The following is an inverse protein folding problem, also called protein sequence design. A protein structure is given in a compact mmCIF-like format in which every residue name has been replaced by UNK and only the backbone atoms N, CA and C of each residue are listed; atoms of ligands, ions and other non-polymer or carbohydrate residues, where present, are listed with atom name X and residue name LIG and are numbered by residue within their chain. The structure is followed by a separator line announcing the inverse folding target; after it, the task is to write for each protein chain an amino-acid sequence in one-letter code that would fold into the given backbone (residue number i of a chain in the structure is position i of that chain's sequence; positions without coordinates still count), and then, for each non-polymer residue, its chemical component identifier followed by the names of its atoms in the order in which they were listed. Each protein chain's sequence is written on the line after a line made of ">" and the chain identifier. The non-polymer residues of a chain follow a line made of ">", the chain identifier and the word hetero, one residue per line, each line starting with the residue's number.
data_IF_165227882989
#
_entry.id   IF_165227882989
#
_cell.length_a   1.000
_cell.length_b   1.000
_cell.length_c   1.000
_cell.angle_alpha   90.00
_cell.angle_beta   90.00
_cell.angle_gamma   90.00
#
_symmetry.space_group_name_H-M   'P 1'
#
loop_
_entity.id
_entity.type
_entity.pdbx_description
1 polymer ?
#
# COMPACT_ATOMS: atom_id res chain seq x y z
N UNK A 1 16.03 -8.77 37.66
CA UNK A 1 16.77 -7.96 36.16
C UNK A 1 15.08 -7.71 35.46
N UNK A 2 14.89 -6.47 36.05
CA UNK A 2 13.97 -5.47 35.45
C UNK A 2 14.62 -4.65 33.69
N UNK A 3 13.69 -5.19 32.61
CA UNK A 3 13.66 -5.17 31.16
C UNK A 3 13.18 -3.49 31.06
N UNK A 4 14.41 -2.59 31.15
CA UNK A 4 13.57 -1.40 30.70
C UNK A 4 13.60 -1.13 29.22
N UNK A 5 12.80 -1.03 28.64
CA UNK A 5 12.93 -0.44 26.93
C UNK A 5 12.14 1.47 27.44
N UNK A 6 13.52 1.74 26.33
CA UNK A 6 13.50 2.76 26.13
C UNK A 6 12.98 2.91 24.74
N UNK A 7 12.08 3.82 24.39
CA UNK A 7 12.16 4.93 23.41
C UNK A 7 13.19 5.51 22.68
N UNK A 8 13.44 4.99 21.48
CA UNK A 8 14.94 6.10 20.94
C UNK A 8 14.95 7.25 20.64
N UNK A 9 13.39 7.73 21.20
CA UNK A 9 12.56 9.28 20.52
C UNK A 9 12.04 10.12 21.92
N UNK A 10 11.82 9.41 23.48
CA UNK A 10 11.63 10.08 23.79
C UNK A 10 12.27 9.86 25.22
N UNK A 11 12.88 10.48 25.96
CA UNK A 11 14.18 10.50 26.73
C UNK A 11 13.43 9.71 28.76
N UNK A 12 12.14 9.80 28.34
CA UNK A 12 11.39 9.12 29.49
C UNK A 12 11.55 7.68 30.07
N UNK A 13 11.93 6.88 30.98
CA UNK A 13 12.15 6.04 31.63
C UNK A 13 11.65 4.86 32.34
N UNK A 14 10.43 4.38 31.62
CA UNK A 14 9.19 3.94 32.58
C UNK A 14 9.99 2.36 32.93
N UNK A 15 9.37 2.39 34.45
CA UNK A 15 9.65 0.81 35.16
C UNK A 15 8.34 1.06 34.95
N UNK A 16 8.07 -1.05 35.06
CA UNK A 16 7.01 -1.77 34.57
C UNK A 16 7.13 -2.69 35.88
N UNK A 17 6.36 -1.99 36.96
CA UNK A 17 6.27 -2.47 38.15
C UNK A 17 4.37 -3.80 37.66
N UNK A 18 3.52 -2.85 37.00
CA UNK A 18 2.49 -3.50 36.55
C UNK A 18 1.75 -3.04 35.85
N UNK A 19 1.54 -3.47 33.97
CA UNK A 19 0.36 -2.99 33.59
C UNK A 19 0.86 -2.16 32.09
N UNK A 20 0.69 -2.34 31.17
CA UNK A 20 0.85 -1.44 29.76
C UNK A 20 0.40 -0.53 29.43
N UNK A 21 -1.08 0.07 30.46
CA UNK A 21 -1.81 1.30 30.17
C UNK A 21 -1.23 2.46 29.96
N UNK A 22 0.12 2.62 30.93
CA UNK A 22 0.86 3.86 31.13
C UNK A 22 1.66 3.96 29.72
N UNK A 23 2.26 3.16 29.05
CA UNK A 23 2.50 2.91 27.96
C UNK A 23 1.72 3.20 26.83
N UNK A 24 0.77 3.07 26.62
CA UNK A 24 -0.32 2.91 25.23
C UNK A 24 -0.51 4.19 25.69
N UNK A 25 -1.56 5.15 26.78
CA UNK A 25 -1.53 5.99 27.08
C UNK A 25 -0.16 7.15 26.47
N UNK A 26 1.08 7.07 26.62
CA UNK A 26 1.97 7.67 25.97
C UNK A 26 2.29 7.80 24.43
N UNK A 27 2.04 6.59 23.92
CA UNK A 27 1.92 6.31 22.49
C UNK A 27 0.60 6.94 21.60
N UNK A 28 -0.18 6.94 22.17
CA UNK A 28 -1.30 8.19 21.74
C UNK A 28 -1.17 9.49 21.99
N UNK A 29 -0.56 9.95 23.03
CA UNK A 29 -0.21 11.41 23.28
C UNK A 29 1.04 11.74 22.61
N UNK A 30 1.69 10.84 21.96
CA UNK A 30 2.91 11.27 20.80
C UNK A 30 2.32 11.19 19.01
N UNK A 31 0.61 10.53 18.96
CA UNK A 31 0.43 10.53 17.77
C UNK A 31 1.12 9.68 16.45
N UNK A 32 1.32 8.44 17.83
CA UNK A 32 2.11 7.38 17.17
C UNK A 32 0.47 6.56 16.74
N UNK A 33 -0.17 6.54 15.69
CA UNK A 33 -1.00 6.19 14.89
C UNK A 33 -0.40 4.17 14.69
N UNK A 34 -1.20 3.75 15.53
CA UNK A 34 -1.24 2.68 15.66
C UNK A 34 -1.86 1.97 14.51
N UNK A 35 -1.93 1.65 13.17
CA UNK A 35 -2.82 1.53 11.99
C UNK A 35 -3.96 0.36 12.30
N UNK A 36 -4.21 0.06 14.06
CA UNK A 36 -5.01 -0.74 14.14
C UNK A 36 -6.49 -0.11 14.80
N UNK A 37 -6.58 1.02 15.15
CA UNK A 37 -8.14 0.89 16.23
C UNK A 37 -9.25 1.55 15.71
N UNK A 38 -8.92 1.95 14.64
CA UNK A 38 -10.36 1.75 13.96
C UNK A 38 -11.19 -0.10 13.29
N UNK A 39 -10.42 -0.53 13.26
CA UNK A 39 -10.74 -2.36 12.88
C UNK A 39 -11.68 -3.00 13.66
N UNK A 40 -11.28 -2.66 14.75
CA UNK A 40 -12.33 -3.67 15.80
C UNK A 40 -13.48 -4.00 15.52
N UNK A 41 -14.26 -3.24 15.27
CA UNK A 41 -15.71 -3.93 14.85
C UNK A 41 -16.46 -3.02 13.58
N UNK A 42 -15.56 -2.45 12.67
CA UNK A 42 -16.28 -2.14 11.32
C UNK A 42 -17.05 -3.41 10.40
N UNK A 43 -17.69 -2.93 9.61
CA UNK A 43 -18.29 -4.82 8.99
C UNK A 43 -17.39 -4.69 8.16
N UNK A 44 -17.17 -5.96 7.52
CA UNK A 44 -16.33 -5.99 6.26
C UNK A 44 -16.62 -5.26 5.19
N UNK A 45 -15.85 -4.60 4.36
CA UNK A 45 -15.79 -3.62 3.20
C UNK A 45 -15.27 -4.47 2.06
N UNK A 46 -16.12 -5.03 1.29
CA UNK A 46 -15.38 -5.59 -0.08
C UNK A 46 -15.01 -4.81 -0.72
N UNK A 47 -15.04 -3.97 -1.14
CA UNK A 47 -14.46 -2.72 -1.24
C UNK A 47 -12.89 -1.87 -0.71
N UNK A 48 -12.86 -2.43 0.00
CA UNK A 48 -11.51 -2.36 0.77
C UNK A 48 -10.93 -3.17 0.89
N UNK A 49 -11.04 -4.48 1.24
CA UNK A 49 -10.25 -5.55 0.21
C UNK A 49 -9.97 -5.57 -1.04
N UNK A 50 -10.77 -5.65 -1.86
CA UNK A 50 -10.11 -5.20 -3.44
C UNK A 50 -8.99 -4.41 -3.45
N UNK A 51 -9.06 -2.83 -3.29
CA UNK A 51 -8.30 -1.96 -3.15
C UNK A 51 -7.14 -2.37 -2.74
N UNK A 52 -6.82 -2.86 -1.41
CA UNK A 52 -5.74 -3.60 -0.75
C UNK A 52 -5.39 -4.62 -1.33
N UNK A 53 -5.62 -5.56 -2.26
CA UNK A 53 -5.53 -6.64 -2.88
C UNK A 53 -4.98 -6.20 -4.25
N UNK A 54 -5.58 -5.24 -4.70
CA UNK A 54 -4.90 -4.21 -5.55
C UNK A 54 -3.65 -3.58 -5.83
N UNK A 55 -3.37 -2.69 -4.32
CA UNK A 55 -2.46 -2.49 -3.84
C UNK A 55 -1.22 -2.96 -3.94
N UNK A 56 -1.86 -4.31 -2.95
CA UNK A 56 -0.45 -5.66 -3.46
C UNK A 56 0.14 -6.20 -4.37
N UNK A 57 -0.87 -6.25 -5.29
CA UNK A 57 -0.41 -6.83 -6.75
C UNK A 57 0.48 -5.84 -7.47
N UNK A 58 -0.10 -4.56 -7.62
CA UNK A 58 0.75 -2.93 -7.76
C UNK A 58 2.39 -3.34 -7.30
N UNK A 59 2.22 -3.41 -5.45
CA UNK A 59 3.61 -2.81 -4.64
C UNK A 59 4.25 -4.27 -5.03
N UNK A 60 4.00 -5.54 -5.32
CA UNK A 60 5.06 -6.93 -5.64
C UNK A 60 5.46 -7.41 -6.93
N UNK A 61 4.83 -6.67 -7.71
CA UNK A 61 4.43 -7.09 -9.45
C UNK A 61 4.19 -8.48 -9.68
N UNK A 62 2.60 -8.54 -8.88
CA UNK A 62 1.74 -10.05 -8.73
C UNK A 62 1.50 -10.24 -10.17
N UNK A 63 1.25 -11.19 -10.65
CA UNK A 63 0.52 -11.25 -11.79
C UNK A 63 -1.31 -11.20 -11.45
N UNK A 64 -1.89 -10.54 -12.81
CA UNK A 64 -3.42 -10.75 -12.13
C UNK A 64 -3.97 -11.44 -11.82
N UNK A 65 -4.04 -12.83 -12.18
CA UNK A 65 -4.59 -13.93 -11.37
C UNK A 65 -4.08 -14.20 -10.34
N UNK A 66 -3.71 -13.72 -9.88
CA UNK A 66 -3.20 -14.13 -8.21
C UNK A 66 -4.38 -14.00 -7.27
N UNK A 67 -5.58 -13.16 -7.67
CA UNK A 67 -6.70 -13.26 -6.97
C UNK A 67 -7.86 -14.23 -7.28
N UNK A 68 -7.63 -15.10 -8.10
CA UNK A 68 -7.74 -16.09 -8.71
C UNK A 68 -7.59 -17.71 -8.37
N UNK A 69 -6.42 -17.20 -7.36
CA UNK A 69 -5.57 -18.60 -6.96
C UNK A 69 -6.41 -19.48 -6.46
N UNK A 70 -6.45 -20.71 -6.38
CA UNK A 70 -7.62 -21.63 -5.26
C UNK A 70 -6.87 -21.42 -3.95
N UNK A 71 -5.73 -21.42 -3.66
CA UNK A 71 -4.78 -21.14 -2.22
C UNK A 71 -4.55 -20.05 -2.15
N UNK A 72 -4.79 -18.91 -2.67
CA UNK A 72 -4.98 -17.42 -1.71
C UNK A 72 -6.90 -17.15 -1.62
N UNK A 73 -7.24 -17.80 -2.24
CA UNK A 73 -9.25 -18.25 -1.70
C UNK A 73 -9.28 -18.92 -1.05
N UNK A 74 -8.83 -20.34 -0.34
CA UNK A 74 -8.86 -20.75 0.59
C UNK A 74 -8.57 -20.23 1.80
N UNK A 75 -7.11 -19.01 1.38
CA UNK A 75 -6.65 -18.30 3.12
C UNK A 75 -7.77 -17.20 3.13
N UNK A 76 -8.53 -16.56 2.01
CA UNK A 76 -9.57 -15.26 2.41
C UNK A 76 -10.79 -15.71 2.83
N UNK A 77 -11.32 -16.83 2.47
CA UNK A 77 -11.90 -17.65 2.94
C UNK A 77 -12.66 -18.45 4.13
N UNK A 78 -10.96 -18.79 4.57
CA UNK A 78 -11.21 -19.25 6.16
C UNK A 78 -10.89 -18.03 6.84
N UNK A 79 -10.16 -16.71 6.55
CA UNK A 79 -10.04 -15.33 7.40
C UNK A 79 -11.68 -14.63 7.80
N UNK A 80 -12.37 -14.69 6.72
CA UNK A 80 -13.62 -14.07 6.80
C UNK A 80 -14.34 -14.91 5.77
N UNK A 81 -16.02 -15.06 6.54
CA UNK A 81 -16.83 -15.73 5.77
C UNK A 81 -17.49 -14.88 4.58
N UNK A 82 -17.64 -13.44 4.76
CA UNK A 82 -18.38 -12.47 4.18
C UNK A 82 -17.58 -12.43 2.84
N UNK A 83 -16.14 -12.29 2.85
CA UNK A 83 -15.61 -12.07 1.22
C UNK A 83 -15.93 -12.65 0.54
N UNK A 84 -16.00 -11.72 -0.63
CA UNK A 84 -16.89 -12.25 -2.34
C UNK A 84 -15.61 -12.51 -3.29
N UNK A 85 -15.22 -13.54 -3.93
CA UNK A 85 -14.49 -13.80 -4.66
C UNK A 85 -14.38 -12.76 -5.97
N UNK A 86 -12.88 -11.86 -6.07
CA UNK A 86 -12.75 -10.85 -7.11
C UNK A 86 -12.10 -11.64 -8.05
N UNK A 87 -12.76 -11.32 -9.53
CA UNK A 87 -12.55 -11.75 -10.91
C UNK A 87 -11.51 -11.08 -11.39
N UNK A 88 -10.17 -11.63 -11.98
CA UNK A 88 -9.38 -11.05 -12.96
C UNK A 88 -9.27 -9.52 -13.07
N UNK A 89 -10.52 -10.01 -14.07
CA UNK A 89 -11.09 -8.29 -14.84
C UNK A 89 -11.63 -7.02 -14.06
N UNK A 90 -12.03 -7.82 -12.89
CA UNK A 90 -12.25 -6.55 -12.18
C UNK A 90 -10.52 -6.15 -11.52
N UNK A 91 -9.80 -6.60 -11.13
CA UNK A 91 -9.11 -6.11 -10.59
C UNK A 91 -8.39 -5.96 -11.18
N UNK A 92 -8.02 -5.72 -12.50
CA UNK A 92 -7.63 -5.03 -13.79
C UNK A 92 -8.41 -3.94 -14.11
N UNK A 93 -9.45 -3.78 -13.65
CA UNK A 93 -10.49 -2.42 -14.30
C UNK A 93 -9.93 -1.79 -12.79
N UNK A 94 -9.69 -2.06 -11.34
CA UNK A 94 -9.59 -1.20 -10.26
C UNK A 94 -8.02 -0.84 -10.09
N UNK A 95 -6.73 -1.46 -10.46
CA UNK A 95 -5.70 -0.97 -11.11
C UNK A 95 -5.79 -0.07 -12.24
N UNK A 96 -6.05 0.08 -13.32
CA UNK A 96 -6.15 1.03 -14.20
C UNK A 96 -7.13 2.19 -13.76
N UNK A 97 -8.24 2.13 -13.48
CA UNK A 97 -8.29 3.55 -12.37
C UNK A 97 -7.45 3.90 -11.37
N UNK A 98 -6.46 3.15 -10.67
CA UNK A 98 -5.82 3.67 -9.51
C UNK A 98 -4.32 4.28 -10.87
N UNK A 99 -3.96 3.83 -11.80
CA UNK A 99 -3.14 4.28 -12.87
C UNK A 99 -3.84 5.57 -13.40
N UNK A 100 -4.49 5.52 -13.98
CA UNK A 100 -5.10 6.89 -14.45
C UNK A 100 -5.29 7.85 -13.53
N UNK A 101 -5.49 7.84 -12.48
CA UNK A 101 -5.82 8.98 -11.35
C UNK A 101 -4.34 9.22 -11.14
N UNK A 102 -3.32 8.41 -10.57
CA UNK A 102 -1.93 8.91 -9.89
C UNK A 102 -1.01 9.47 -11.28
N UNK A 103 -1.39 9.00 -12.55
CA UNK A 103 -1.33 9.80 -13.89
C UNK A 103 -1.82 10.97 -14.51
N UNK A 104 -2.81 11.38 -13.68
CA UNK A 104 -3.46 12.83 -13.45
C UNK A 104 -2.64 13.68 -12.71
N UNK A 105 -2.90 13.14 -11.61
CA UNK A 105 -2.22 13.77 -10.23
C UNK A 105 -0.83 13.77 -10.63
N UNK A 106 0.22 13.10 -11.22
CA UNK A 106 1.32 13.96 -11.73
C UNK A 106 1.45 14.28 -12.68
N UNK A 107 0.60 14.54 -13.98
CA UNK A 107 0.47 15.66 -14.51
C UNK A 107 -0.05 16.94 -14.00
N UNK A 108 -0.51 17.10 -13.39
CA UNK A 108 -1.02 18.32 -12.65
C UNK A 108 -0.01 18.54 -11.72
N UNK A 109 1.18 17.60 -10.82
CA UNK A 109 2.07 18.16 -10.32
C UNK A 109 3.29 18.84 -11.22
N UNK A 110 3.46 18.13 -12.56
CA UNK A 110 4.30 18.37 -13.59
C UNK A 110 3.73 19.79 -14.16
N UNK A 111 2.72 20.08 -14.40
CA UNK A 111 2.58 21.45 -14.61
C UNK A 111 2.26 22.62 -13.26
N UNK A 112 2.45 22.12 -12.30
CA UNK A 112 2.36 23.31 -10.95
C UNK A 112 4.12 23.68 -10.77
N UNK A 113 4.93 23.19 -11.56
CA UNK A 113 6.30 23.12 -11.26
C UNK A 113 6.61 24.25 -11.82
N UNK A 114 7.40 25.36 -11.10
CA UNK A 114 8.17 26.69 -11.68
C UNK A 114 9.48 25.81 -12.04
N UNK A 115 9.86 25.28 -13.10
CA UNK A 115 11.36 24.76 -13.72
C UNK A 115 11.06 24.52 -15.37
N UNK A 116 11.53 23.94 -15.77
CA UNK A 116 12.08 23.07 -17.13
C UNK A 116 12.21 22.07 -17.22
N UNK A 117 11.46 21.32 -17.68
CA UNK A 117 11.14 19.64 -17.68
C UNK A 117 12.13 18.87 -18.90
N UNK A 118 12.48 17.80 -18.69
CA UNK A 118 13.36 17.26 -19.63
C UNK A 118 12.91 15.98 -19.72
N UNK A 119 12.63 15.63 -21.15
CA UNK A 119 12.41 14.11 -22.00
C UNK A 119 13.60 13.26 -22.06
N UNK A 120 14.05 12.22 -21.76
CA UNK A 120 14.76 11.39 -21.86
C UNK A 120 13.87 10.01 -22.35
N UNK A 121 14.38 9.85 -23.84
CA UNK A 121 13.68 8.49 -24.60
C UNK A 121 14.55 7.51 -24.94
N UNK A 122 14.44 6.54 -23.78
CA UNK A 122 15.51 5.28 -24.09
C UNK A 122 14.42 4.44 -24.97
N UNK A 123 15.31 3.47 -26.04
CA UNK A 123 14.45 2.44 -27.12
C UNK A 123 15.38 1.53 -26.68
N UNK A 124 14.33 -0.10 -26.84
CA UNK A 124 15.21 -1.18 -26.78
C UNK A 124 14.28 -2.12 -27.43
N UNK A 125 14.68 -3.20 -28.05
CA UNK A 125 14.13 -4.53 -28.68
C UNK A 125 14.16 -5.54 -27.84
N UNK A 126 13.20 -6.30 -27.51
CA UNK A 126 13.11 -7.72 -27.01
C UNK A 126 14.11 -8.64 -27.62
N UNK A 127 14.36 -10.37 -27.49
CA UNK A 127 14.88 -11.03 -28.01
C UNK A 127 13.33 -12.05 -29.12
N UNK A 128 12.20 -11.29 -29.44
CA UNK A 128 10.96 -11.42 -30.20
C UNK A 128 10.58 -10.75 -31.02
N UNK A 129 11.78 -9.50 -31.00
CA UNK A 129 11.73 -8.26 -31.77
C UNK A 129 10.68 -7.33 -31.79
N UNK A 130 10.02 -7.54 -30.63
CA UNK A 130 9.00 -6.30 -29.71
C UNK A 130 9.89 -5.23 -29.89
N UNK A 131 9.71 -3.90 -30.13
CA UNK A 131 10.48 -2.64 -29.70
C UNK A 131 9.24 -1.67 -28.76
N UNK A 132 10.30 -1.16 -27.65
CA UNK A 132 10.11 -1.02 -26.40
C UNK A 132 10.22 0.77 -26.52
N UNK A 133 9.90 1.59 -25.55
CA UNK A 133 10.35 2.95 -25.35
C UNK A 133 9.84 3.35 -24.27
N UNK A 134 10.65 3.62 -23.60
CA UNK A 134 10.53 4.19 -21.96
C UNK A 134 11.05 5.98 -22.73
N UNK A 135 9.74 6.97 -21.46
CA UNK A 135 10.34 8.07 -21.76
C UNK A 135 10.29 8.61 -20.43
N UNK A 136 11.18 9.05 -19.89
CA UNK A 136 11.75 9.59 -18.25
C UNK A 136 11.64 10.92 -19.07
N UNK A 137 10.95 11.40 -17.19
CA UNK A 137 10.79 12.93 -16.96
C UNK A 137 11.96 13.34 -15.78
N UNK A 138 12.69 14.43 -16.38
CA UNK A 138 13.38 14.72 -15.32
C UNK A 138 13.34 16.40 -15.09
N UNK A 139 12.92 16.86 -13.51
CA UNK A 139 12.22 18.55 -13.04
C UNK A 139 13.40 18.72 -12.16
N UNK A 140 13.75 19.62 -12.14
CA UNK A 140 14.14 20.38 -11.60
C UNK A 140 13.27 21.53 -10.27
#
# INVERSE_FOLDING_TARGET
>A
MEYLKESLECSQIYSCEHGTSNMQKHMLKHGHNVVGDELENAPFDQKVYRDLMGKAIIKHNLPFNYVEYDGVWDVQSYLNSNVQPILKNTIIGDILDTYRFEKRKMKDILQSLPGKVCLTSDLWSSSVMDGYLSITDHFV
#
